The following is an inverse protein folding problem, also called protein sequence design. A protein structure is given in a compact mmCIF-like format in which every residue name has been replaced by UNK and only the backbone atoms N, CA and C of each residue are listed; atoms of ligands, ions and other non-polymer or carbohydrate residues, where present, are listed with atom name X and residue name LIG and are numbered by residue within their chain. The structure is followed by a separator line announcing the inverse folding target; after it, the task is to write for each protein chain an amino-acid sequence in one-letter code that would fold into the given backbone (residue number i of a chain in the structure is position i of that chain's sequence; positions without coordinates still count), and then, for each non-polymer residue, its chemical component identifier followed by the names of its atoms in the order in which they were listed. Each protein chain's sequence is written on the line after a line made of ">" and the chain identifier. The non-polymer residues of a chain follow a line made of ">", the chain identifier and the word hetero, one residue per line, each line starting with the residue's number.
data_IF_133648877325
#
_entry.id   IF_133648877325
#
_cell.length_a   1.000
_cell.length_b   1.000
_cell.length_c   1.000
_cell.angle_alpha   90.00
_cell.angle_beta   90.00
_cell.angle_gamma   90.00
#
_symmetry.space_group_name_H-M   'P 1'
#
loop_
_entity.id
_entity.type
_entity.pdbx_description
1 polymer ?
#
# COMPACT_ATOMS: atom_id res chain seq x y z
N UNK A 1 1.18 15.63 7.28
CA UNK A 1 0.09 15.17 6.63
C UNK A 1 -0.01 14.34 7.47
N UNK A 2 -1.39 13.64 7.42
CA UNK A 2 -1.89 12.40 7.97
C UNK A 2 -2.14 11.39 6.49
N UNK A 3 -1.79 10.21 6.40
CA UNK A 3 -2.65 9.37 5.51
C UNK A 3 -3.40 8.10 6.25
N UNK A 4 -3.98 7.94 5.90
CA UNK A 4 -4.62 6.17 6.30
C UNK A 4 -4.87 5.41 4.91
N UNK A 5 -4.69 4.07 5.79
CA UNK A 5 -5.03 3.23 4.66
C UNK A 5 -5.64 2.05 4.74
N UNK A 6 -6.54 1.44 4.09
CA UNK A 6 -7.73 0.27 3.95
C UNK A 6 -7.54 -0.87 3.07
N UNK A 7 -7.55 -2.11 3.55
CA UNK A 7 -7.90 -2.97 2.14
C UNK A 7 -9.25 -3.27 1.98
N UNK A 8 -9.90 -3.38 1.01
CA UNK A 8 -11.14 -3.36 0.67
C UNK A 8 -10.69 -4.73 -0.70
N UNK A 9 -11.81 -5.91 0.00
CA UNK A 9 -12.18 -6.91 -0.77
C UNK A 9 -12.91 -6.69 -1.90
N UNK A 10 -11.97 -6.99 -3.16
CA UNK A 10 -12.36 -6.69 -4.66
C UNK A 10 -13.08 -7.88 -5.37
N UNK A 11 -13.01 -7.97 -6.58
CA UNK A 11 -14.25 -8.90 -7.16
C UNK A 11 -13.31 -10.05 -7.28
N UNK A 12 -13.96 -11.44 -8.30
CA UNK A 12 -13.07 -12.14 -8.12
C UNK A 12 -12.67 -12.19 -10.16
N UNK A 13 -11.60 -12.49 -9.87
CA UNK A 13 -11.16 -12.58 -11.46
C UNK A 13 -10.83 -14.01 -12.04
N UNK A 14 -10.42 -14.61 -13.06
CA UNK A 14 -9.71 -15.35 -13.81
C UNK A 14 -8.49 -15.78 -13.84
N UNK A 15 -7.75 -15.44 -13.00
CA UNK A 15 -6.27 -14.89 -12.84
C UNK A 15 -5.70 -15.75 -11.81
N UNK A 16 -6.03 -17.26 -11.31
CA UNK A 16 -5.41 -17.85 -11.04
C UNK A 16 -5.05 -19.29 -12.09
N UNK A 17 -4.32 -19.98 -11.41
CA UNK A 17 -3.92 -20.78 -12.27
C UNK A 17 -4.78 -21.79 -13.22
N UNK A 18 -4.87 -21.94 -14.41
CA UNK A 18 -5.80 -22.55 -15.28
C UNK A 18 -7.14 -22.12 -15.37
N UNK A 19 -7.10 -20.54 -15.01
CA UNK A 19 -8.46 -19.75 -15.55
C UNK A 19 -9.26 -19.61 -13.90
N UNK A 20 -8.68 -20.24 -12.84
CA UNK A 20 -9.79 -20.55 -11.48
C UNK A 20 -9.92 -18.78 -11.49
N UNK A 21 -10.87 -18.52 -11.00
CA UNK A 21 -11.24 -17.12 -10.43
C UNK A 21 -10.29 -17.08 -9.25
N UNK A 22 -9.87 -15.99 -8.91
CA UNK A 22 -9.23 -15.80 -8.00
C UNK A 22 -9.72 -14.16 -7.25
N UNK A 23 -10.10 -14.06 -5.94
CA UNK A 23 -10.40 -13.12 -5.47
C UNK A 23 -9.30 -11.54 -4.95
N UNK A 24 -9.53 -10.64 -5.45
CA UNK A 24 -8.56 -9.75 -5.50
C UNK A 24 -8.72 -8.34 -4.07
N UNK A 25 -7.59 -7.67 -4.19
CA UNK A 25 -7.86 -6.86 -2.74
C UNK A 25 -7.32 -5.40 -3.27
N UNK A 26 -8.54 -3.92 -3.18
CA UNK A 26 -7.77 -3.15 -3.35
C UNK A 26 -6.82 -2.49 -1.88
N UNK A 27 -6.17 -1.94 -2.00
CA UNK A 27 -4.68 -1.37 -0.99
C UNK A 27 -5.07 -0.04 -1.52
N UNK A 28 -5.44 0.86 -0.92
CA UNK A 28 -5.84 2.32 -0.83
C UNK A 28 -5.09 3.39 0.73
N UNK A 29 -4.10 4.34 0.06
CA UNK A 29 -3.47 5.37 0.27
C UNK A 29 -4.12 6.74 0.30
N UNK A 30 -5.15 7.16 1.59
CA UNK A 30 -5.87 8.11 1.69
C UNK A 30 -5.41 9.39 2.53
N UNK A 31 -5.30 10.71 2.37
CA UNK A 31 -4.92 11.97 3.03
C UNK A 31 -6.11 12.31 3.78
N UNK A 32 -5.95 11.85 5.03
CA UNK A 32 -7.11 12.29 6.03
C UNK A 32 -7.72 13.52 6.00
N UNK A 33 -7.08 15.19 5.33
CA UNK A 33 -7.55 16.18 5.75
C UNK A 33 -8.07 16.74 4.26
N UNK A 34 -8.04 16.14 2.87
CA UNK A 34 -8.15 16.38 1.52
C UNK A 34 -9.19 15.33 0.89
N UNK A 35 -9.42 14.28 1.29
CA UNK A 35 -9.78 12.83 0.97
C UNK A 35 -9.17 12.76 0.12
N UNK A 36 -8.03 13.24 -0.90
CA UNK A 36 -7.31 12.58 -2.11
C UNK A 36 -6.63 11.36 -1.92
N UNK A 37 -7.08 10.36 -2.56
CA UNK A 37 -6.52 9.41 -2.84
C UNK A 37 -5.05 9.60 -3.69
N UNK A 38 -3.87 9.17 -2.61
CA UNK A 38 -2.54 9.12 -3.26
C UNK A 38 -1.52 8.08 -3.93
N UNK A 39 -2.52 6.86 -3.62
CA UNK A 39 -2.76 5.47 -4.49
C UNK A 39 -3.37 4.81 -4.29
N UNK A 40 -3.85 4.14 -4.90
CA UNK A 40 -4.80 2.87 -4.78
C UNK A 40 -4.74 1.65 -5.99
N UNK A 41 -4.50 0.50 -5.79
CA UNK A 41 -4.19 -0.28 -6.49
C UNK A 41 -5.09 -2.02 -6.30
N UNK A 42 -5.41 -2.92 -7.47
CA UNK A 42 -5.88 -3.87 -6.94
C UNK A 42 -4.70 -5.19 -6.92
N UNK A 43 -4.61 -6.02 -6.29
CA UNK A 43 -3.44 -7.05 -5.92
C UNK A 43 -4.17 -8.44 -6.10
N UNK A 44 -3.48 -9.51 -6.17
CA UNK A 44 -4.15 -10.99 -6.53
C UNK A 44 -3.84 -11.73 -4.92
N UNK A 45 -2.88 -10.66 -4.25
CA UNK A 45 -3.13 -11.22 -2.52
C UNK A 45 -3.40 -10.80 -1.95
N UNK A 46 -3.39 -11.30 -0.78
CA UNK A 46 -3.89 -10.77 0.61
C UNK A 46 -2.87 -10.76 1.88
N UNK A 47 -1.61 -10.57 1.29
CA UNK A 47 -0.24 -10.58 2.33
C UNK A 47 0.07 -8.92 2.79
N UNK A 48 0.89 -8.64 3.32
CA UNK A 48 2.19 -7.69 3.80
C UNK A 48 2.45 -6.89 2.89
N UNK A 49 2.92 -7.59 1.43
CA UNK A 49 3.74 -7.18 0.45
C UNK A 49 3.02 -6.16 -0.34
N UNK A 50 1.75 -6.72 -0.56
CA UNK A 50 0.99 -5.61 -1.27
C UNK A 50 0.72 -3.91 -0.77
N UNK A 51 1.01 -4.01 0.45
CA UNK A 51 0.31 -2.54 1.64
C UNK A 51 1.99 -1.80 1.15
N UNK A 52 2.90 -2.74 1.48
CA UNK A 52 4.04 -2.56 1.20
C UNK A 52 4.98 -1.61 -0.10
N UNK A 53 3.93 -2.12 -1.17
CA UNK A 53 4.16 -1.67 -2.56
C UNK A 53 3.66 -0.59 -2.84
N UNK A 54 1.79 -0.66 -2.17
CA UNK A 54 0.70 0.57 -2.75
C UNK A 54 1.85 1.74 -1.65
N UNK A 55 2.21 1.59 -0.54
CA UNK A 55 2.46 2.76 0.59
C UNK A 55 3.66 2.96 -0.37
N UNK A 56 4.76 2.20 -1.55
CA UNK A 56 5.77 2.86 -1.89
C UNK A 56 5.80 4.05 -2.86
N UNK A 57 4.87 3.12 -3.85
CA UNK A 57 4.22 4.19 -4.93
C UNK A 57 3.54 5.24 -4.65
N UNK A 58 2.50 5.36 -3.36
CA UNK A 58 2.12 6.49 -2.60
C UNK A 58 3.25 7.64 -2.50
N UNK A 59 4.05 7.14 -1.75
CA UNK A 59 5.47 8.10 -1.67
C UNK A 59 6.31 8.59 -2.26
N UNK A 60 6.83 7.55 -3.60
CA UNK A 60 7.16 8.04 -4.72
C UNK A 60 6.45 9.08 -5.50
N UNK A 61 5.19 8.91 -5.40
CA UNK A 61 4.33 10.24 -5.90
C UNK A 61 4.06 11.93 -5.43
N UNK A 62 3.84 11.55 -4.04
CA UNK A 62 3.26 12.68 -3.09
C UNK A 62 4.22 12.87 -1.97
N UNK A 63 5.52 12.47 -2.09
CA UNK A 63 6.41 12.52 -0.73
C UNK A 63 6.24 11.88 1.00
N UNK A 64 6.65 12.19 1.46
CA UNK A 64 6.64 11.32 2.61
C UNK A 64 6.05 11.98 3.75
N UNK A 65 4.78 11.21 4.42
CA UNK A 65 3.82 11.56 5.34
C UNK A 65 4.38 11.94 6.63
N UNK A 66 3.76 12.82 7.68
CA UNK A 66 4.18 12.74 8.94
C UNK A 66 3.94 11.58 9.34
N UNK A 67 2.57 10.95 8.82
CA UNK A 67 1.92 10.21 10.03
C UNK A 67 1.00 9.28 9.05
N UNK A 68 1.47 8.05 9.47
CA UNK A 68 0.03 6.85 9.13
C UNK A 68 -0.57 6.31 9.86
N UNK A 69 -1.80 6.19 9.36
CA UNK A 69 -2.67 5.55 10.19
C UNK A 69 -3.48 4.18 9.78
N UNK A 70 -3.16 2.83 10.57
CA UNK A 70 -4.00 1.76 9.78
C UNK A 70 -5.02 1.07 10.82
N UNK A 71 -5.87 0.40 9.82
CA UNK A 71 -6.59 -0.52 10.98
C UNK A 71 -5.69 -1.92 12.25
N UNK A 72 -5.94 -2.52 13.19
CA UNK A 72 -5.20 -3.66 13.57
C UNK A 72 -5.07 -5.13 12.43
N UNK A 73 -5.50 -4.91 10.89
CA UNK A 73 -5.07 -6.34 10.19
C UNK A 73 -3.93 -6.57 10.34
N UNK A 74 -3.56 -7.73 9.71
CA UNK A 74 -2.05 -8.83 10.09
C UNK A 74 -1.19 -8.01 8.97
N UNK A 75 -1.61 -7.70 7.98
CA UNK A 75 -1.25 -6.93 6.81
C UNK A 75 -0.22 -5.83 7.51
N UNK A 76 -0.93 -4.78 8.01
CA UNK A 76 0.03 -3.42 8.51
C UNK A 76 0.61 -3.82 9.83
N UNK A 77 -0.11 -4.83 10.87
CA UNK A 77 0.96 -5.05 11.92
C UNK A 77 2.22 -5.96 11.78
N UNK A 78 3.36 -5.36 10.80
CA UNK A 78 4.68 -6.11 10.68
C UNK A 78 5.77 -6.12 10.79
N UNK A 79 6.75 -6.48 11.72
CA UNK A 79 8.31 -5.98 11.68
C UNK A 79 8.58 -4.67 10.78
N UNK A 80 8.42 -4.96 9.35
CA UNK A 80 9.02 -4.73 8.45
C UNK A 80 8.16 -3.24 8.45
N UNK A 81 7.14 -3.08 8.82
CA UNK A 81 6.31 -1.77 8.36
C UNK A 81 6.73 -1.10 9.45
N UNK A 82 6.79 -1.24 10.76
CA UNK A 82 7.12 -0.48 11.81
C UNK A 82 8.73 0.11 11.40
N UNK A 83 10.28 -0.84 10.42
CA UNK A 83 11.29 -0.33 10.28
C UNK A 83 11.17 0.64 9.16
N UNK A 84 10.39 0.39 8.15
CA UNK A 84 9.90 1.61 7.16
C UNK A 84 9.61 2.90 7.73
N UNK A 85 8.50 2.71 8.02
CA UNK A 85 7.84 4.06 9.17
C UNK A 85 9.08 4.74 9.99
N UNK A 86 10.01 4.26 10.83
CA UNK A 86 10.84 4.24 11.08
C UNK A 86 12.61 4.80 10.26
N UNK A 87 12.74 4.34 9.63
CA UNK A 87 13.80 4.99 8.52
C UNK A 87 13.47 5.94 7.53
N UNK A 88 11.90 5.89 7.27
CA UNK A 88 11.64 7.26 6.79
C UNK A 88 11.31 8.85 7.46
N UNK A 89 11.48 8.26 8.50
CA UNK A 89 10.78 9.14 9.87
C UNK A 89 9.38 9.67 10.23
N UNK A 90 8.47 8.58 9.79
CA UNK A 90 7.19 8.34 9.88
C UNK A 90 6.68 7.87 11.01
N UNK A 91 5.35 8.63 11.51
CA UNK A 91 4.98 8.60 12.75
C UNK A 91 3.80 7.16 12.26
N UNK A 92 4.10 5.91 12.92
CA UNK A 92 2.83 5.54 12.51
C UNK A 92 2.28 4.88 13.82
N UNK A 93 0.57 4.97 13.74
CA UNK A 93 -0.49 4.65 14.15
C UNK A 93 -1.23 3.67 13.70
N UNK A 94 -1.75 3.03 14.97
CA UNK A 94 -3.37 1.79 14.91
C UNK A 94 -4.18 2.54 15.77
N UNK A 95 -5.31 1.82 15.02
CA UNK A 95 -6.78 2.29 15.21
C UNK A 95 -6.91 1.31 16.85
N UNK A 96 -7.51 2.39 17.66
CA UNK A 96 -7.25 1.96 19.08
C UNK A 96 -8.52 0.88 19.02
N UNK A 97 -8.37 -0.36 19.87
CA UNK A 97 -9.91 -1.17 19.79
C UNK A 97 -11.17 -0.68 20.11
N UNK A 98 -12.21 -0.96 19.09
CA UNK A 98 -13.29 -0.41 19.64
C UNK A 98 -13.72 1.09 19.08
N UNK A 99 -12.69 1.91 18.75
CA UNK A 99 -13.06 3.09 18.16
C UNK A 99 -13.15 3.66 16.59
N UNK A 100 -14.65 3.37 16.17
CA UNK A 100 -15.20 3.53 15.21
C UNK A 100 -14.91 4.46 14.13
N UNK A 101 -14.89 5.58 15.06
CA UNK A 101 -14.51 7.13 14.57
C UNK A 101 -13.56 7.45 13.85
N UNK A 102 -12.43 7.13 14.56
CA UNK A 102 -10.44 7.00 13.31
C UNK A 102 -11.28 6.65 12.15
N UNK A 103 -11.73 5.38 11.77
CA UNK A 103 -11.94 4.81 10.80
C UNK A 103 -12.61 5.35 9.51
N UNK A 104 -13.68 6.09 10.10
CA UNK A 104 -15.19 6.34 9.20
C UNK A 104 -14.93 6.89 8.03
N UNK A 105 -13.71 7.69 7.91
CA UNK A 105 -13.05 8.56 6.16
C UNK A 105 -13.09 7.31 5.53
N UNK A 106 -11.98 6.67 5.73
CA UNK A 106 -11.87 5.52 4.63
C UNK A 106 -12.71 4.77 4.54
N UNK A 107 -13.79 4.09 5.80
CA UNK A 107 -15.19 3.10 5.27
C UNK A 107 -16.27 4.01 4.73
N UNK A 108 -16.14 5.33 4.33
CA UNK A 108 -16.70 6.15 3.49
C UNK A 108 -16.36 5.77 2.25
N UNK A 109 -15.10 6.33 1.71
CA UNK A 109 -14.43 6.18 0.61
C UNK A 109 -14.63 4.41 0.00
N UNK A 110 -14.20 3.43 0.82
CA UNK A 110 -14.91 2.35 0.94
C UNK A 110 -16.35 2.25 0.30
N UNK A 111 -17.14 2.78 0.81
CA UNK A 111 -18.93 2.48 0.11
C UNK A 111 -18.66 3.88 -1.26
N UNK A 112 -17.89 4.21 -1.48
CA UNK A 112 -17.90 4.85 -2.71
C UNK A 112 -17.57 4.04 -4.25
N UNK A 113 -16.11 3.36 -3.50
CA UNK A 113 -15.63 2.41 -4.17
C UNK A 113 -16.60 0.36 -4.71
N UNK A 114 -17.61 0.79 -3.70
CA UNK A 114 -18.49 -0.24 -3.77
C UNK A 114 -19.56 0.20 -5.22
N UNK A 115 -19.58 0.93 -5.47
CA UNK A 115 -19.94 1.86 -7.12
C UNK A 115 -19.10 1.69 -8.18
N UNK A 116 -18.28 1.91 -7.98
CA UNK A 116 -17.17 1.64 -8.87
C UNK A 116 -17.22 -0.10 -9.09
N UNK A 117 -17.07 -0.71 -8.38
CA UNK A 117 -17.10 -2.80 -8.54
C UNK A 117 -18.46 -2.79 -9.54
N UNK A 118 -19.34 -2.24 -8.76
CA UNK A 118 -20.79 -2.24 -9.85
C UNK A 118 -21.10 -1.95 -11.00
N UNK A 119 -20.02 -0.56 -11.44
CA UNK A 119 -19.97 0.05 -12.71
C UNK A 119 -18.91 -1.47 -13.45
N UNK A 120 -17.51 -1.39 -13.08
CA UNK A 120 -17.04 -2.31 -13.30
C UNK A 120 -17.01 -4.08 -13.34
N UNK A 121 -18.09 -4.51 -12.99
CA UNK A 121 -18.79 -5.88 -13.14
C UNK A 121 -19.53 -5.74 -14.18
N UNK A 122 -19.76 -4.52 -14.89
CA UNK A 122 -20.46 -4.69 -16.50
C UNK A 122 -19.24 -5.02 -17.43
N UNK A 123 -18.39 -4.28 -17.22
CA UNK A 123 -17.25 -4.30 -18.37
C UNK A 123 -16.67 -5.28 -18.06
N UNK A 124 -16.52 -6.42 -16.85
CA UNK A 124 -16.09 -8.10 -17.19
C UNK A 124 -14.81 -8.38 -17.24
N UNK A 125 -14.12 -7.22 -16.58
CA UNK A 125 -12.52 -7.62 -16.79
C UNK A 125 -12.22 -8.55 -16.54
N UNK A 126 -11.15 -9.33 -16.89
CA UNK A 126 -10.66 -10.53 -16.97
C UNK A 126 -9.10 -10.64 -16.74
N UNK A 127 -8.49 -9.55 -16.59
CA UNK A 127 -7.37 -9.42 -15.96
C UNK A 127 -7.15 -8.29 -14.56
N UNK A 128 -6.11 -8.22 -14.14
CA UNK A 128 -6.05 -7.12 -12.78
C UNK A 128 -5.55 -5.99 -13.51
N UNK A 129 -4.76 -5.82 -14.37
CA UNK A 129 -4.68 -4.84 -15.41
C UNK A 129 -5.30 -3.61 -15.82
N UNK A 130 -6.55 -4.60 -16.43
CA UNK A 130 -8.13 -4.52 -16.88
C UNK A 130 -8.31 -3.99 -15.83
N UNK A 131 -8.78 -4.13 -14.91
CA UNK A 131 -9.02 -3.69 -13.41
C UNK A 131 -8.57 -2.75 -12.97
N UNK A 132 -7.28 -2.67 -12.62
CA UNK A 132 -6.68 -1.32 -12.00
C UNK A 132 -6.39 -0.12 -13.16
N UNK A 133 -6.70 -0.21 -14.73
CA UNK A 133 -7.07 0.34 -15.84
C UNK A 133 -8.55 1.74 -15.36
N UNK A 134 -9.11 0.56 -15.15
CA UNK A 134 -10.86 0.61 -15.10
C UNK A 134 -11.13 1.68 -13.48
N UNK A 135 -10.26 1.24 -12.73
CA UNK A 135 -10.22 2.16 -11.77
C UNK A 135 -9.43 3.68 -11.23
N UNK A 136 -8.74 3.44 -12.13
CA UNK A 136 -7.61 4.42 -12.34
C UNK A 136 -8.30 5.38 -13.13
N UNK A 137 -9.01 5.13 -14.22
CA UNK A 137 -9.94 6.28 -15.02
C UNK A 137 -11.42 6.54 -14.19
N UNK A 138 -12.05 5.97 -13.15
CA UNK A 138 -12.69 6.17 -12.29
C UNK A 138 -12.51 7.06 -10.98
N UNK A 139 -11.49 6.56 -10.56
CA UNK A 139 -10.79 7.80 -9.93
C UNK A 139 -10.46 8.70 -9.66
N UNK A 140 -10.07 8.90 -11.28
CA UNK A 140 -10.10 10.30 -11.67
C UNK A 140 -10.88 11.26 -12.08
N UNK A 141 -12.00 10.63 -12.54
CA UNK A 141 -13.25 11.13 -13.12
C UNK A 141 -14.76 11.15 -12.75
N UNK A 142 -14.57 10.13 -11.77
CA UNK A 142 -15.68 10.04 -10.84
C UNK A 142 -15.37 10.39 -9.67
N UNK A 143 -14.08 10.83 -8.98
CA UNK A 143 -13.81 10.65 -7.30
C UNK A 143 -13.26 12.04 -6.75
N UNK A 144 -11.72 11.97 -7.10
CA UNK A 144 -11.10 12.69 -7.07
C UNK A 144 -10.77 14.54 -7.74
N UNK A 145 -11.79 14.55 -9.06
CA UNK A 145 -12.50 15.51 -9.66
C UNK A 145 -14.08 16.05 -9.20
N UNK A 146 -14.83 15.06 -8.67
CA UNK A 146 -15.90 15.81 -8.13
C UNK A 146 -15.87 16.57 -6.53
N UNK A 147 -16.90 17.26 -6.35
CA UNK A 147 -17.02 17.57 -5.14
C UNK A 147 -17.58 16.58 -4.32
N UNK A 148 -16.76 16.95 -3.13
CA UNK A 148 -17.04 16.26 -2.08
C UNK A 148 -17.57 16.60 -0.43
N UNK A 149 -18.73 16.12 0.19
CA UNK A 149 -19.60 16.81 0.84
C UNK A 149 -19.06 16.96 1.95
N UNK A 150 -17.55 16.90 2.46
CA UNK A 150 -17.13 17.19 3.83
C UNK A 150 -15.77 17.90 3.19
N UNK A 151 -15.88 18.57 2.12
CA UNK A 151 -14.71 19.57 2.06
C UNK A 151 -15.48 20.86 1.41
N UNK A 152 -14.77 22.34 2.23
CA UNK A 152 -15.41 23.45 1.67
C UNK A 152 -16.44 23.46 2.51
N UNK A 153 -16.93 24.77 2.34
CA UNK A 153 -18.35 25.62 3.00
C UNK A 153 -19.30 25.46 2.55
N UNK A 154 -19.37 24.61 1.29
CA UNK A 154 -20.79 24.47 0.46
C UNK A 154 -20.57 22.84 -0.14
N UNK A 155 -19.91 21.94 0.25
CA UNK A 155 -19.63 20.87 -0.55
C UNK A 155 -18.81 21.26 -2.01
N UNK A 156 -18.46 22.21 -2.45
CA UNK A 156 -18.13 22.20 -3.64
C UNK A 156 -16.46 22.24 -4.12
N UNK A 157 -16.04 21.33 -3.07
CA UNK A 157 -14.24 21.08 -3.13
C UNK A 157 -14.40 19.65 -3.42
N UNK A 158 -13.67 19.85 -4.30
CA UNK A 158 -12.89 18.39 -4.69
C UNK A 158 -11.86 17.83 -4.31
N UNK A 159 -11.39 16.69 -3.57
CA UNK A 159 -10.63 16.25 -3.09
C UNK A 159 -8.63 16.46 -4.18
N UNK A 160 -9.32 16.67 -5.28
CA UNK A 160 -7.93 17.10 -6.26
C UNK A 160 -7.74 18.68 -5.66
N UNK A 161 -8.68 19.25 -5.82
CA UNK A 161 -9.06 21.20 -5.19
C UNK A 161 -8.07 21.03 -4.14
N UNK A 162 -8.88 20.31 -3.05
CA UNK A 162 -8.19 20.26 -1.60
C UNK A 162 -6.88 19.97 -1.52
N UNK A 163 -6.30 19.22 -2.28
CA UNK A 163 -4.98 18.31 -2.04
C UNK A 163 -3.90 19.65 -2.77
N UNK A 164 -4.81 19.80 -3.76
CA UNK A 164 -3.65 21.07 -4.23
C UNK A 164 -3.76 22.07 -4.38
N UNK A 165 -4.55 23.07 -3.15
CA UNK A 165 -4.59 23.87 -2.38
C UNK A 165 -4.34 24.27 -1.50
N UNK A 166 -3.52 22.70 -0.60
CA UNK A 166 -2.77 22.71 0.45
C UNK A 166 -1.70 23.10 0.75
N UNK A 167 -1.47 24.13 1.09
CA UNK A 167 0.05 24.97 1.11
C UNK A 167 1.11 24.07 1.86
N UNK A 168 0.77 22.83 2.51
CA UNK A 168 1.58 22.38 3.61
C UNK A 168 2.54 21.36 2.74
N UNK A 169 4.02 21.58 3.41
CA UNK A 169 5.04 21.47 2.54
C UNK A 169 5.37 19.68 2.29
N UNK A 170 5.47 19.17 1.13
CA UNK A 170 5.77 17.33 0.76
C UNK A 170 7.40 17.51 1.12
N UNK A 171 7.40 16.54 2.23
CA UNK A 171 8.56 16.06 1.84
C UNK A 171 9.09 15.08 0.81
N UNK A 172 9.98 15.21 0.36
CA UNK A 172 10.40 14.11 -1.16
C UNK A 172 11.70 13.76 -0.52
N UNK A 173 12.25 12.54 -0.18
CA UNK A 173 13.09 12.13 -0.12
C UNK A 173 13.68 11.45 -1.96
N UNK A 174 15.15 10.82 -1.69
CA UNK A 174 16.08 10.47 -2.80
C UNK A 174 15.13 8.89 -3.04
N UNK A 175 15.38 8.64 -4.13
CA UNK A 175 15.03 7.55 -4.66
C UNK A 175 15.64 6.17 -3.85
N UNK A 176 17.16 6.08 -3.32
CA UNK A 176 17.43 5.51 -3.17
C UNK A 176 17.00 5.35 -1.04
N UNK A 177 16.92 6.21 -0.70
CA UNK A 177 16.26 6.41 0.95
C UNK A 177 15.21 5.44 0.62
N UNK A 178 14.57 5.95 -0.07
CA UNK A 178 12.97 5.46 -0.43
C UNK A 178 13.39 3.63 -0.49
N UNK A 179 13.96 3.33 -1.84
CA UNK A 179 14.12 1.74 -1.84
C UNK A 179 14.66 1.26 -0.58
N UNK A 180 15.78 1.59 -0.08
CA UNK A 180 16.31 0.89 1.26
C UNK A 180 15.47 0.75 2.21
N UNK A 181 14.61 1.93 2.27
CA UNK A 181 13.11 1.85 3.87
C UNK A 181 12.79 0.70 3.36
N UNK A 182 12.34 0.52 2.20
CA UNK A 182 11.00 -0.33 1.85
C UNK A 182 12.00 -1.86 1.86
N UNK A 183 13.40 -2.24 1.65
CA UNK A 183 14.19 -3.64 1.48
C UNK A 183 13.91 -4.61 3.32
N UNK A 184 13.46 -5.49 2.94
CA UNK A 184 13.46 -6.46 4.12
C UNK A 184 15.08 -7.41 4.57
N UNK A 185 15.02 -7.81 5.51
CA UNK A 185 16.44 -8.38 6.41
C UNK A 185 16.11 -9.34 7.24
N UNK A 186 16.85 -10.65 6.28
CA UNK A 186 16.39 -11.89 7.31
C UNK A 186 17.81 -12.53 7.40
N UNK A 187 18.15 -12.81 9.28
CA UNK A 187 19.10 -13.36 9.99
C UNK A 187 19.41 -14.73 8.92
N UNK A 188 20.40 -15.26 8.21
CA UNK A 188 20.44 -17.06 7.87
C UNK A 188 21.65 -17.26 8.50
N UNK A 189 21.73 -18.80 9.13
CA UNK A 189 23.08 -19.07 9.69
C UNK A 189 24.06 -19.71 8.23
N UNK A 190 25.26 -19.67 8.28
CA UNK A 190 26.40 -20.19 6.92
C UNK A 190 26.23 -21.51 7.55
N UNK A 191 26.17 -22.27 6.89
CA UNK A 191 26.26 -24.14 6.85
C UNK A 191 27.57 -24.20 6.50
N UNK A 192 27.76 -25.96 6.74
CA UNK A 192 29.54 -26.28 7.01
C UNK A 192 29.72 -25.99 5.21
N UNK A 193 28.79 -25.99 4.45
CA UNK A 193 29.75 -26.07 3.01
C UNK A 193 30.05 -24.40 2.83
N UNK A 194 29.93 -23.01 3.62
CA UNK A 194 30.31 -21.81 3.05
C UNK A 194 28.77 -21.29 2.33
N UNK A 195 27.70 -21.36 2.94
CA UNK A 195 26.20 -21.54 1.99
C UNK A 195 25.33 -20.85 2.77
N UNK A 196 24.28 -20.15 2.56
CA UNK A 196 23.36 -20.16 3.13
C UNK A 196 21.88 -20.56 2.08
N UNK A 197 20.18 -20.81 2.75
CA UNK A 197 19.73 -21.05 1.88
C UNK A 197 18.05 -19.59 2.11
N UNK A 198 18.09 -19.22 1.07
CA UNK A 198 17.32 -18.33 1.10
C UNK A 198 16.40 -18.48 -0.35
N UNK A 199 15.00 -18.39 0.03
CA UNK A 199 14.15 -18.05 -0.68
C UNK A 199 13.99 -19.32 -1.98
N UNK A 200 14.48 -20.51 -1.41
CA UNK A 200 14.81 -22.19 -1.80
C UNK A 200 15.83 -22.10 -2.67
N UNK A 201 16.72 -21.56 -2.87
CA UNK A 201 18.04 -21.27 -3.40
C UNK A 201 19.03 -21.48 -2.65
N UNK A 202 20.32 -21.56 -2.73
CA UNK A 202 21.66 -21.78 -2.02
C UNK A 202 22.64 -20.58 -2.80
N UNK A 203 22.56 -19.73 -1.42
CA UNK A 203 23.89 -19.15 -1.82
C UNK A 203 25.32 -18.85 -1.28
N UNK A 204 26.37 -18.44 -2.04
CA UNK A 204 27.62 -19.17 -1.25
C UNK A 204 28.25 -17.20 -0.70
N UNK A 205 28.17 -17.57 0.55
CA UNK A 205 28.96 -16.77 1.42
C UNK A 205 30.53 -16.94 1.54
N UNK A 206 31.01 -17.80 1.68
CA UNK A 206 32.58 -18.16 1.73
C UNK A 206 33.03 -19.16 3.13
N UNK A 207 33.86 -19.91 2.84
CA UNK A 207 33.77 -20.79 4.13
C UNK A 207 34.73 -20.20 5.23
N UNK A 208 35.11 -18.77 5.17
CA UNK A 208 35.54 -17.92 6.55
C UNK A 208 34.11 -17.94 7.19
N UNK A 209 32.81 -17.76 7.19
CA UNK A 209 31.64 -17.50 7.41
C UNK A 209 31.16 -18.86 7.99
N UNK A 210 31.68 -20.06 7.93
CA UNK A 210 30.70 -20.92 8.36
C UNK A 210 30.52 -20.87 9.92
N UNK A 211 29.56 -21.24 10.24
CA UNK A 211 28.70 -21.21 11.73
C UNK A 211 28.37 -19.79 12.17
N UNK A 212 28.71 -18.69 11.44
CA UNK A 212 28.52 -17.38 11.39
C UNK A 212 26.68 -17.38 11.34
N UNK A 213 26.18 -16.06 11.53
CA UNK A 213 24.72 -15.65 11.37
C UNK A 213 25.17 -14.34 9.88
N UNK A 214 24.49 -13.77 9.09
CA UNK A 214 24.65 -13.19 7.78
C UNK A 214 23.32 -12.53 7.90
N UNK A 215 23.21 -11.07 7.29
CA UNK A 215 21.91 -10.82 7.15
C UNK A 215 21.68 -11.00 5.58
N UNK A 216 20.59 -11.25 5.27
CA UNK A 216 19.98 -11.15 3.58
C UNK A 216 19.35 -9.63 3.81
N UNK A 217 19.56 -9.10 2.99
CA UNK A 217 18.68 -7.60 2.57
C UNK A 217 18.61 -8.08 1.25
N UNK A 218 17.06 -7.82 0.77
CA UNK A 218 16.43 -8.49 0.02
C UNK A 218 15.02 -7.27 -0.44
N UNK A 219 14.75 -6.96 -1.49
CA UNK A 219 13.61 -6.22 -1.59
C UNK A 219 12.45 -7.29 -1.72
N UNK A 220 11.37 -7.60 -1.20
CA UNK A 220 10.49 -8.56 -0.86
C UNK A 220 8.90 -8.48 -2.39
N UNK A 221 9.17 -7.22 -3.35
CA UNK A 221 8.60 -7.27 -4.64
C UNK A 221 9.62 -7.81 -5.53
N UNK A 222 10.57 -7.68 -5.16
CA UNK A 222 11.35 -8.54 -6.71
C UNK A 222 12.03 -9.90 -6.01
N UNK A 223 11.66 -11.17 -5.80
CA UNK A 223 12.06 -12.08 -5.29
C UNK A 223 11.79 -13.45 -6.78
#
# INVERSE_FOLDING_TARGET
>A
RLWHSDIKYGPYLPIGVNGIKQQVYLVTFVDDATRFVLHGEFYPTLDQIIVEDCFRKAIQKYGVPETVYFDNGKQYRTKWMGRTCSKLGIRLLFAKPYSPESTGKIERFNRVVDAFLSEAALEKPQTLDKLNELFNVWLDECYLNKPHSALGDNNKVSPENAYRSDHKALKFLDSDRITNAFLHCEARKVDKAGCISFDGHKYEVGIAFVGSTVDVVYDPADL
#
